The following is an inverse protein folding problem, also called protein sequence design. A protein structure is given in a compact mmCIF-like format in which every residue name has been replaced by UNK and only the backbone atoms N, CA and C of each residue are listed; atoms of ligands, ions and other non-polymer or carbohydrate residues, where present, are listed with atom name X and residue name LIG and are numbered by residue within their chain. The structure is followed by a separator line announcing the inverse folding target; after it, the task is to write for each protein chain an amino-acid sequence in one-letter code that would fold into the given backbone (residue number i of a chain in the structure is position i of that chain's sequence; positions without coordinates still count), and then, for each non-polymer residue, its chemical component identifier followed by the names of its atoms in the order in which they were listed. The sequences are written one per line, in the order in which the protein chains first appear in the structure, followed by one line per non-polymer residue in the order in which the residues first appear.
data_IF_656587661394
#
_entry.id   IF_656587661394
#
_cell.length_a   1.000
_cell.length_b   1.000
_cell.length_c   1.000
_cell.angle_alpha   90.00
_cell.angle_beta   90.00
_cell.angle_gamma   90.00
#
_symmetry.space_group_name_H-M   'P 1'
#
loop_
_entity.id
_entity.type
_entity.pdbx_description
1 polymer ?
#
# COMPACT_ATOMS: atom_id res chain seq x y z
N UNK A 1 5.57 -6.44 -20.36
CA UNK A 1 5.72 -6.32 -18.40
C UNK A 1 6.94 -5.74 -17.88
N UNK A 2 6.96 -4.88 -17.06
CA UNK A 2 8.24 -4.60 -15.87
C UNK A 2 8.15 -6.18 -14.87
N UNK A 3 9.24 -6.61 -14.61
CA UNK A 3 8.67 -7.31 -13.56
C UNK A 3 9.83 -7.01 -11.87
N UNK A 4 8.47 -6.76 -11.18
CA UNK A 4 8.37 -6.00 -9.73
C UNK A 4 9.49 -6.61 -9.01
N UNK A 5 10.08 -8.06 -9.21
CA UNK A 5 10.94 -8.75 -8.80
C UNK A 5 12.44 -7.86 -9.30
N UNK A 6 12.72 -8.03 -10.45
CA UNK A 6 13.61 -7.43 -11.22
C UNK A 6 14.13 -6.10 -10.66
N UNK A 7 13.15 -5.31 -10.88
CA UNK A 7 12.64 -3.74 -10.24
C UNK A 7 13.23 -3.59 -8.67
N UNK A 8 13.06 -4.62 -8.04
CA UNK A 8 14.12 -4.65 -6.65
C UNK A 8 14.77 -5.25 -6.38
N UNK A 9 15.74 -5.38 -7.06
CA UNK A 9 17.39 -6.28 -7.37
C UNK A 9 18.14 -4.88 -7.03
N UNK A 10 17.82 -4.21 -7.36
CA UNK A 10 18.73 -2.55 -8.35
C UNK A 10 18.18 -1.56 -7.47
N UNK A 11 19.08 -0.90 -6.53
CA UNK A 11 18.59 0.34 -5.94
C UNK A 11 17.16 1.43 -6.20
N UNK A 12 16.28 0.83 -5.33
CA UNK A 12 15.13 2.08 -5.93
C UNK A 12 14.50 2.83 -5.03
N UNK A 13 13.63 3.63 -4.96
CA UNK A 13 12.76 4.12 -3.82
C UNK A 13 11.46 3.70 -4.52
N UNK A 14 10.65 3.96 -3.00
CA UNK A 14 8.85 3.90 -3.26
C UNK A 14 8.14 4.97 -2.49
N UNK A 15 6.92 5.20 -2.87
CA UNK A 15 6.03 6.15 -1.98
C UNK A 15 6.20 5.86 -0.72
N UNK A 16 5.62 3.88 -0.60
CA UNK A 16 5.88 3.62 1.09
C UNK A 16 7.39 3.75 1.21
N UNK A 17 8.51 3.74 1.21
CA UNK A 17 10.37 4.03 1.48
C UNK A 17 10.20 5.39 1.93
N UNK A 18 9.65 6.23 1.20
CA UNK A 18 9.99 7.72 1.09
C UNK A 18 9.02 7.96 2.35
N UNK A 19 7.93 7.41 2.57
CA UNK A 19 6.91 7.55 3.89
C UNK A 19 7.41 7.01 4.78
N UNK A 20 8.28 5.87 5.21
CA UNK A 20 8.76 5.12 6.32
C UNK A 20 9.93 5.74 6.71
N UNK A 21 11.18 7.09 5.74
CA UNK A 21 12.13 7.22 5.99
C UNK A 21 11.25 8.60 6.71
N UNK A 22 10.74 9.33 6.21
CA UNK A 22 9.98 10.24 6.89
C UNK A 22 9.90 10.38 7.89
N UNK A 23 8.82 9.35 8.44
CA UNK A 23 8.42 8.99 9.87
C UNK A 23 9.20 8.29 10.36
N UNK A 24 10.00 7.81 10.16
CA UNK A 24 11.55 7.55 11.20
C UNK A 24 12.51 6.96 10.11
N UNK A 25 13.51 7.68 9.85
CA UNK A 25 14.70 7.35 9.13
C UNK A 25 15.31 6.71 9.97
N UNK A 26 15.45 6.24 11.35
CA UNK A 26 16.24 5.40 11.72
C UNK A 26 15.68 3.74 11.70
N UNK A 27 14.29 3.59 11.42
CA UNK A 27 13.65 2.01 11.36
C UNK A 27 14.12 2.18 9.71
N UNK A 28 13.89 3.27 9.21
CA UNK A 28 14.26 2.85 7.60
C UNK A 28 15.27 1.99 7.44
N UNK A 29 16.78 2.91 8.64
CA UNK A 29 18.03 2.39 7.95
C UNK A 29 18.21 0.81 8.47
N UNK A 30 17.84 0.63 10.04
CA UNK A 30 17.76 -0.61 10.06
C UNK A 30 17.32 -1.80 9.05
N UNK A 31 16.17 -1.61 8.45
CA UNK A 31 15.79 -2.58 7.54
C UNK A 31 16.12 -2.42 6.08
N UNK A 32 16.66 -0.97 5.65
CA UNK A 32 16.66 -1.10 4.34
C UNK A 32 18.30 -0.66 3.71
N UNK A 33 18.91 -0.22 4.74
CA UNK A 33 20.58 -0.01 4.70
C UNK A 33 21.41 -1.09 5.54
N UNK A 34 21.41 -1.64 6.82
CA UNK A 34 21.54 -2.22 8.30
C UNK A 34 20.95 -3.23 7.43
N UNK A 35 20.10 -3.59 6.84
CA UNK A 35 19.26 -5.61 6.73
C UNK A 35 18.70 -6.35 7.62
N UNK A 36 18.69 -5.64 8.73
CA UNK A 36 18.02 -6.08 10.12
C UNK A 36 17.24 -6.85 9.52
N UNK A 37 16.37 -8.25 10.16
CA UNK A 37 15.50 -8.63 10.12
C UNK A 37 14.43 -8.16 10.97
N UNK A 38 12.79 -7.84 10.83
CA UNK A 38 12.24 -7.16 11.98
C UNK A 38 11.90 -8.44 13.08
N UNK A 39 11.27 -8.06 14.11
CA UNK A 39 11.50 -8.97 15.25
C UNK A 39 10.02 -9.58 14.91
N UNK A 40 8.81 -9.59 14.01
CA UNK A 40 7.98 -9.87 14.05
C UNK A 40 7.81 -9.46 12.80
N UNK A 41 6.54 -10.03 12.58
CA UNK A 41 5.24 -9.47 10.82
C UNK A 41 4.28 -8.77 11.79
N UNK A 42 3.90 -8.08 11.52
CA UNK A 42 2.27 -7.18 11.85
C UNK A 42 1.22 -8.11 11.11
N UNK A 43 0.31 -7.99 11.83
CA UNK A 43 -0.74 -9.15 11.89
C UNK A 43 -1.46 -8.50 10.42
N UNK A 44 -1.63 -7.02 10.82
CA UNK A 44 -2.07 -5.87 9.51
C UNK A 44 -1.61 -6.12 8.16
N UNK A 45 -0.07 -6.29 8.11
CA UNK A 45 0.40 -6.50 6.99
C UNK A 45 -0.29 -7.89 6.32
N UNK A 46 0.59 -8.82 6.68
CA UNK A 46 -0.67 -10.24 6.26
C UNK A 46 -1.80 -10.39 6.11
N UNK A 47 -3.18 -9.64 6.44
CA UNK A 47 -3.80 -9.32 6.30
C UNK A 47 -4.60 -8.41 5.30
N UNK A 48 -3.66 -7.36 5.04
CA UNK A 48 -4.21 -6.33 4.11
C UNK A 48 -3.36 -7.21 3.09
N UNK A 49 -2.25 -7.84 2.77
CA UNK A 49 -2.01 -8.52 1.32
C UNK A 49 -2.49 -10.12 1.02
N UNK A 50 -3.24 -10.39 2.20
CA UNK A 50 -4.51 -11.37 1.82
C UNK A 50 -5.65 -10.65 1.00
N UNK A 51 -6.07 -9.41 1.36
CA UNK A 51 -7.10 -8.87 1.07
C UNK A 51 -7.14 -8.42 -0.77
N UNK A 52 -5.76 -7.78 -0.76
CA UNK A 52 -5.05 -7.00 -1.65
C UNK A 52 -5.03 -9.12 -2.94
N UNK A 53 -4.60 -9.52 -2.45
CA UNK A 53 -4.80 -11.15 -3.64
C UNK A 53 -5.76 -11.54 -4.00
N UNK A 54 -7.16 -11.54 -3.06
CA UNK A 54 -8.30 -11.73 -3.26
C UNK A 54 -9.10 -10.48 -4.11
N UNK A 55 -9.03 -9.31 -4.19
CA UNK A 55 -9.08 -8.22 -4.81
C UNK A 55 -8.70 -8.15 -6.55
N UNK A 56 -6.97 -8.73 -6.43
CA UNK A 56 -6.52 -8.75 -7.87
C UNK A 56 -7.26 -9.93 -8.46
N UNK A 57 -7.36 -10.95 -7.84
CA UNK A 57 -8.52 -12.10 -8.43
C UNK A 57 -9.51 -11.52 -9.15
N UNK A 58 -10.30 -10.91 -8.18
CA UNK A 58 -12.17 -10.52 -8.68
C UNK A 58 -11.86 -9.17 -9.85
N UNK A 59 -10.58 -8.63 -9.99
CA UNK A 59 -10.90 -7.76 -11.00
C UNK A 59 -9.76 -8.07 -12.07
N UNK A 60 -9.03 -9.18 -12.53
CA UNK A 60 -8.61 -10.11 -13.19
C UNK A 60 -9.56 -10.59 -13.45
N UNK A 61 -10.80 -11.33 -13.29
CA UNK A 61 -11.75 -12.45 -13.37
C UNK A 61 -13.03 -11.18 -14.26
N UNK A 62 -12.98 -9.74 -13.53
CA UNK A 62 -13.80 -8.99 -13.99
C UNK A 62 -13.04 -8.82 -15.65
N UNK A 63 -12.09 -8.62 -15.89
CA UNK A 63 -11.28 -8.02 -17.19
C UNK A 63 -11.81 -9.46 -18.28
N UNK A 64 -11.90 -9.81 -17.72
CA UNK A 64 -12.57 -11.50 -18.82
C UNK A 64 -14.40 -11.77 -19.01
N UNK A 65 -14.76 -10.22 -18.32
CA UNK A 65 -16.15 -10.33 -17.90
C UNK A 65 -16.82 -11.05 -17.31
N UNK A 66 -15.79 -11.80 -16.06
CA UNK A 66 -16.84 -12.87 -15.19
C UNK A 66 -16.49 -12.14 -13.90
N UNK A 67 -17.86 -11.98 -13.15
CA UNK A 67 -18.10 -10.80 -11.91
C UNK A 67 -17.90 -12.21 -11.13
N UNK A 68 -16.82 -12.25 -10.10
CA UNK A 68 -17.10 -13.62 -9.03
C UNK A 68 -18.22 -13.07 -7.91
N UNK A 69 -18.72 -14.45 -7.41
CA UNK A 69 -19.48 -14.03 -6.54
C UNK A 69 -18.78 -13.63 -5.13
N UNK A 70 -19.67 -13.62 -3.81
CA UNK A 70 -19.22 -13.18 -2.62
C UNK A 70 -18.58 -14.39 -2.22
N UNK A 71 -19.29 -15.51 -2.16
CA UNK A 71 -18.78 -17.16 -1.36
C UNK A 71 -17.65 -17.23 -1.74
N UNK A 72 -17.08 -17.53 -3.46
CA UNK A 72 -16.19 -17.18 -4.22
C UNK A 72 -14.73 -16.69 -3.39
N UNK A 73 -15.20 -15.24 -3.10
CA UNK A 73 -14.33 -13.82 -2.75
C UNK A 73 -14.16 -14.53 -1.05
N UNK A 74 -14.83 -15.43 0.06
CA UNK A 74 -14.73 -15.98 1.04
C UNK A 74 -13.77 -17.38 1.17
N UNK A 75 -13.65 -17.78 0.29
CA UNK A 75 -12.93 -19.41 -0.26
C UNK A 75 -11.85 -18.72 -0.55
N UNK A 76 -11.16 -18.12 -1.59
CA UNK A 76 -10.34 -17.74 -2.09
C UNK A 76 -9.57 -16.73 -0.83
N UNK A 77 -10.16 -15.94 -0.19
CA UNK A 77 -9.43 -15.07 1.35
C UNK A 77 -8.97 -16.50 1.98
N UNK A 78 -10.23 -17.74 2.99
CA UNK A 78 -9.51 -18.70 3.29
C UNK A 78 -8.05 -19.47 3.08
N UNK A 79 -7.92 -19.76 1.67
CA UNK A 79 -7.10 -20.26 1.28
C UNK A 79 -6.31 -19.48 1.34
N UNK A 80 -6.37 -17.76 0.76
CA UNK A 80 -4.67 -17.10 0.95
C UNK A 80 -4.41 -17.06 2.49
N UNK A 81 -5.26 -16.79 3.49
CA UNK A 81 -5.10 -16.56 4.73
C UNK A 81 -4.45 -17.42 5.54
N UNK A 82 -5.12 -19.00 5.31
CA UNK A 82 -4.12 -20.31 5.55
C UNK A 82 -2.99 -20.45 5.19
N UNK A 83 -2.53 -19.83 3.95
CA UNK A 83 -1.24 -20.12 3.75
C UNK A 83 -0.58 -19.19 3.70
N UNK A 84 -0.55 -17.91 4.05
CA UNK A 84 0.41 -16.73 4.97
C UNK A 84 0.35 -17.14 6.64
N UNK A 85 -1.08 -17.52 7.13
CA UNK A 85 -0.88 -17.25 8.87
C UNK A 85 -0.87 -18.56 9.62
N UNK A 86 -1.25 -19.71 8.52
CA UNK A 86 -1.74 -20.74 9.74
C UNK A 86 -0.03 -21.31 9.83
N UNK A 87 0.07 -21.66 11.54
CA UNK A 87 1.33 -22.37 12.03
C UNK A 87 2.56 -20.93 11.55
N UNK A 88 2.25 -19.84 12.02
CA UNK A 88 3.20 -18.89 11.52
C UNK A 88 3.42 -18.23 13.00
N UNK A 89 4.24 -18.25 13.94
CA UNK A 89 4.37 -17.95 15.22
C UNK A 89 4.89 -16.33 14.89
N UNK A 90 5.43 -15.92 13.81
CA UNK A 90 6.28 -15.04 13.44
C UNK A 90 5.45 -13.42 13.24
N UNK A 91 4.33 -13.99 13.53
CA UNK A 91 2.66 -12.96 13.15
C UNK A 91 2.91 -12.33 14.63
N UNK A 92 2.83 -11.14 14.82
CA UNK A 92 2.15 -10.34 16.30
C UNK A 92 0.80 -9.79 15.92
N UNK A 93 -0.22 -10.88 16.43
CA UNK A 93 -1.50 -10.55 16.85
C UNK A 93 -1.75 -8.91 17.80
N UNK A 94 -2.36 -8.07 17.58
CA UNK A 94 -3.12 -7.14 18.31
C UNK A 94 -3.63 -7.92 19.57
N UNK A 95 -3.40 -6.97 20.58
CA UNK A 95 -4.49 -7.71 21.84
C UNK A 95 -5.73 -7.98 21.43
N UNK A 96 -6.18 -9.10 22.09
CA UNK A 96 -8.32 -9.87 21.36
C UNK A 96 -8.51 -9.96 20.24
N UNK A 97 -6.81 -10.47 19.13
CA UNK A 97 -7.24 -11.08 17.88
C UNK A 97 -6.32 -11.78 18.04
N UNK A 98 -6.92 -12.63 17.08
CA UNK A 98 -6.32 -14.37 16.60
C UNK A 98 -6.21 -14.53 14.56
N UNK A 99 -6.14 -15.82 14.19
CA UNK A 99 -5.83 -16.39 13.27
C UNK A 99 -7.55 -16.12 12.64
N UNK A 100 -8.38 -16.81 13.54
CA UNK A 100 -9.81 -17.33 13.50
C UNK A 100 -11.15 -15.99 13.66
N UNK A 101 -10.18 -14.78 14.46
CA UNK A 101 -10.74 -13.61 13.95
C UNK A 101 -10.70 -12.84 12.88
N UNK A 102 -9.35 -13.03 12.14
CA UNK A 102 -9.24 -12.09 11.14
C UNK A 102 -9.66 -12.91 10.03
N UNK A 103 -9.84 -14.40 9.85
CA UNK A 103 -10.06 -15.17 8.96
C UNK A 103 -11.91 -14.66 8.61
N UNK A 104 -12.72 -14.65 9.78
CA UNK A 104 -13.97 -14.41 9.61
C UNK A 104 -14.48 -12.88 9.66
N UNK A 105 -12.84 -12.02 9.87
CA UNK A 105 -13.14 -10.73 9.61
C UNK A 105 -12.88 -10.37 8.29
N UNK A 106 -12.05 -11.06 7.32
CA UNK A 106 -11.74 -10.69 6.22
C UNK A 106 -13.06 -11.62 5.27
N UNK A 107 -13.15 -12.60 5.51
CA UNK A 107 -14.33 -13.39 5.05
C UNK A 107 -16.01 -12.23 4.83
N UNK A 108 -15.96 -11.72 6.22
CA UNK A 108 -16.98 -10.72 6.26
C UNK A 108 -17.48 -9.59 5.31
N UNK A 109 -15.21 -8.82 5.36
CA UNK A 109 -15.44 -7.77 4.49
C UNK A 109 -15.25 -8.03 3.43
N UNK A 110 -14.96 -9.10 2.45
CA UNK A 110 -15.30 -9.33 1.10
C UNK A 110 -16.89 -9.62 0.60
N UNK A 111 -17.91 -10.42 1.47
CA UNK A 111 -19.15 -10.43 1.57
C UNK A 111 -19.59 -9.29 1.13
N UNK A 112 -18.94 -8.45 2.28
CA UNK A 112 -19.51 -6.69 1.68
C UNK A 112 -19.22 -5.90 1.04
N UNK A 113 -17.72 -6.26 0.44
CA UNK A 113 -16.75 -5.72 -1.11
C UNK A 113 -17.77 -6.22 -2.33
N UNK A 114 -18.26 -7.86 -2.41
CA UNK A 114 -18.90 -8.15 -3.36
C UNK A 114 -20.57 -8.08 -3.51
N UNK A 115 -21.38 -7.25 -2.22
CA UNK A 115 -22.57 -6.80 -2.44
C UNK A 115 -22.45 -5.45 -2.44
N UNK A 116 -21.44 -4.95 -2.62
CA UNK A 116 -21.80 -3.16 -2.58
C UNK A 116 -20.75 -2.86 -3.65
N UNK A 117 -19.61 -3.49 -4.00
CA UNK A 117 -18.81 -2.88 -5.26
C UNK A 117 -19.34 -2.16 -6.61
N UNK A 118 -19.74 -1.29 -6.82
CA UNK A 118 -20.75 -1.16 -8.50
C UNK A 118 -20.49 -2.03 -9.33
N UNK A 119 -21.44 -2.08 -10.16
CA UNK A 119 -21.59 -2.50 -11.63
C UNK A 119 -21.09 -1.35 -12.54
N UNK A 120 -19.63 -0.63 -12.33
CA UNK A 120 -19.08 0.04 -13.37
C UNK A 120 -19.14 -1.08 -14.87
N UNK A 121 -19.74 0.32 -15.74
CA UNK A 121 -18.96 0.14 -17.10
C UNK A 121 -17.39 0.41 -17.64
N UNK A 122 -16.71 -0.05 -16.96
CA UNK A 122 -15.51 0.47 -17.21
C UNK A 122 -14.29 -1.11 -17.76
N UNK A 123 -13.24 -0.58 -18.45
CA UNK A 123 -12.88 -1.35 -18.88
C UNK A 123 -10.96 -1.73 -18.18
N UNK A 124 -10.95 -2.45 -17.44
CA UNK A 124 -9.83 -3.44 -16.70
C UNK A 124 -8.44 -2.83 -17.71
N UNK A 125 -7.54 -1.85 -16.97
CA UNK A 125 -6.31 -1.78 -17.78
C UNK A 125 -5.43 -2.61 -17.09
N UNK A 126 -5.16 -2.30 -16.03
CA UNK A 126 -4.19 -3.13 -14.98
C UNK A 126 -4.64 -3.62 -13.66
N UNK A 127 -4.20 -5.10 -13.21
CA UNK A 127 -4.02 -5.64 -11.89
C UNK A 127 -2.84 -5.61 -11.33
N UNK A 128 -2.66 -5.03 -10.23
CA UNK A 128 -1.39 -5.66 -9.41
C UNK A 128 0.11 -5.18 -10.90
N UNK A 129 -0.56 -4.04 -11.45
CA UNK A 129 0.29 -4.16 -12.51
C UNK A 129 1.97 -3.10 -12.01
N UNK A 130 2.97 -3.52 -11.83
CA UNK A 130 4.53 -2.71 -11.59
C UNK A 130 4.73 -1.74 -12.13
N UNK A 131 4.67 -0.72 -11.62
CA UNK A 131 5.74 0.42 -12.49
C UNK A 131 6.93 1.27 -12.01
N UNK A 132 7.71 1.77 -12.82
CA UNK A 132 8.96 2.57 -12.75
C UNK A 132 8.72 3.76 -13.55
N UNK A 133 9.18 4.46 -12.71
CA UNK A 133 9.60 6.13 -13.10
C UNK A 133 10.40 6.80 -12.80
N UNK A 134 11.59 7.31 -13.68
CA UNK A 134 12.76 8.06 -13.88
C UNK A 134 12.39 9.68 -13.14
N UNK A 135 12.63 10.11 -12.33
CA UNK A 135 12.93 11.44 -12.17
C UNK A 135 14.28 12.68 -11.89
N UNK A 136 14.25 13.46 -12.33
CA UNK A 136 15.00 14.36 -12.71
C UNK A 136 15.79 14.91 -11.46
N UNK A 137 17.00 14.20 -11.13
CA UNK A 137 17.84 14.98 -9.77
C UNK A 137 17.26 13.25 -8.85
N UNK A 138 16.76 12.13 -8.94
CA UNK A 138 17.13 11.04 -8.68
C UNK A 138 18.08 10.02 -9.29
N UNK A 139 18.33 9.41 -8.83
CA UNK A 139 19.94 9.33 -9.23
C UNK A 139 19.32 7.17 -9.53
N UNK A 140 18.26 7.06 -8.89
CA UNK A 140 17.51 5.64 -8.81
C UNK A 140 15.88 5.49 -9.40
N UNK A 141 15.58 4.43 -9.88
CA UNK A 141 13.84 4.91 -10.15
C UNK A 141 13.28 4.84 -8.83
N UNK A 142 11.91 5.29 -9.27
CA UNK A 142 10.94 5.15 -7.89
C UNK A 142 10.05 4.19 -8.72
N UNK A 143 9.52 3.15 -8.23
CA UNK A 143 8.88 1.99 -8.43
C UNK A 143 7.79 1.82 -7.35
N UNK A 144 7.01 0.91 -7.85
CA UNK A 144 5.32 0.81 -7.31
C UNK A 144 4.80 -0.25 -8.36
N UNK A 145 3.61 -0.60 -7.26
CA UNK A 145 2.66 -1.08 -7.91
C UNK A 145 0.73 -0.33 -8.15
N UNK A 146 0.56 -0.79 -9.53
CA UNK A 146 -1.03 0.27 -9.15
C UNK A 146 -1.61 -1.38 -8.73
N UNK A 147 -2.78 -1.12 -7.59
CA UNK A 147 -3.93 -2.10 -7.14
C UNK A 147 -4.36 -2.10 -8.70
N UNK A 148 -5.13 -1.42 -9.34
CA UNK A 148 -6.16 -1.16 -9.92
C UNK A 148 -6.15 0.26 -11.42
N UNK A 149 -6.26 -0.64 -12.24
CA UNK A 149 -6.44 1.05 -13.21
C UNK A 149 -7.58 0.79 -14.25
N UNK A 150 -8.02 1.11 -14.19
CA UNK A 150 -9.45 0.85 -14.98
C UNK A 150 -9.71 2.11 -15.70
N UNK A 151 -10.57 2.35 -17.42
CA UNK A 151 -11.06 3.15 -17.67
C UNK A 151 -12.26 3.20 -18.23
N UNK A 152 -13.12 4.33 -17.69
CA UNK A 152 -14.28 4.78 -17.95
C UNK A 152 -14.79 4.93 -19.68
N UNK A 153 -16.20 5.05 -20.29
CA UNK A 153 -16.31 4.94 -21.51
C UNK A 153 -16.34 6.32 -21.83
N UNK A 154 -16.34 7.17 -21.10
CA UNK A 154 -15.59 9.11 -21.56
C UNK A 154 -13.77 8.75 -21.66
N UNK A 155 -12.84 7.96 -21.19
CA UNK A 155 -11.53 7.61 -21.65
C UNK A 155 -11.10 8.01 -19.94
N UNK A 156 -11.86 8.35 -19.10
CA UNK A 156 -10.80 8.86 -17.92
C UNK A 156 -10.46 7.64 -17.26
N UNK A 157 -8.88 7.69 -16.87
CA UNK A 157 -8.33 6.84 -16.45
C UNK A 157 -8.60 6.94 -14.97
N UNK A 158 -8.84 6.04 -14.12
CA UNK A 158 -9.04 5.80 -12.74
C UNK A 158 -7.85 4.95 -12.11
N UNK A 159 -7.31 5.50 -11.32
CA UNK A 159 -6.21 4.56 -10.62
C UNK A 159 -6.57 4.62 -9.28
N UNK A 160 -6.85 3.02 -8.95
CA UNK A 160 -7.59 2.69 -7.55
C UNK A 160 -6.15 1.90 -6.76
N UNK A 161 -6.63 2.27 -5.36
CA UNK A 161 -5.43 2.23 -4.14
C UNK A 161 -6.33 1.48 -3.36
N UNK A 162 -6.36 0.25 -3.27
CA UNK A 162 -7.29 -1.02 -1.94
C UNK A 162 -6.03 -0.85 -0.78
N UNK A 163 -7.76 -0.33 0.12
CA UNK A 163 -7.16 -0.03 1.61
C UNK A 163 -7.86 -0.56 2.49
N UNK A 164 -7.33 -1.53 3.69
CA UNK A 164 -7.73 -2.32 4.50
C UNK A 164 -7.89 -1.46 6.01
N UNK A 165 -9.12 -0.48 6.59
CA UNK A 165 -9.15 0.40 7.79
C UNK A 165 -9.76 -0.19 9.18
N UNK A 166 -9.55 0.31 9.95
CA UNK A 166 -10.53 0.58 10.78
C UNK A 166 -11.11 1.30 11.21
N UNK A 167 -10.86 2.28 10.51
CA UNK A 167 -12.25 3.58 10.22
C UNK A 167 -11.84 4.04 9.00
N UNK A 168 -13.20 5.20 8.57
CA UNK A 168 -13.23 5.61 7.50
C UNK A 168 -12.39 6.60 7.27
N UNK A 169 -11.85 7.12 6.03
CA UNK A 169 -11.10 8.26 5.56
C UNK A 169 -11.65 9.73 5.99
N UNK A 170 -11.03 10.36 6.72
CA UNK A 170 -11.41 12.26 5.80
C UNK A 170 -10.78 12.88 4.69
N UNK A 171 -11.80 13.73 3.95
CA UNK A 171 -11.40 14.29 3.04
C UNK A 171 -9.81 14.86 3.24
N UNK A 172 -9.21 15.08 4.20
CA UNK A 172 -8.41 15.60 3.97
C UNK A 172 -6.81 14.23 3.78
N UNK A 173 -7.05 12.95 4.35
CA UNK A 173 -6.50 11.93 4.53
C UNK A 173 -6.02 11.68 3.25
N UNK A 174 -7.94 11.61 2.61
CA UNK A 174 -7.39 11.04 0.86
C UNK A 174 -6.97 12.03 -0.24
N UNK A 175 -7.20 13.60 0.21
CA UNK A 175 -6.44 14.37 -0.31
C UNK A 175 -5.16 14.73 -0.56
N UNK A 176 -4.87 14.30 0.85
CA UNK A 176 -3.25 14.65 1.16
C UNK A 176 -2.59 13.05 0.77
N UNK A 177 -2.73 12.14 0.68
CA UNK A 177 -2.49 10.58 0.59
C UNK A 177 -1.15 10.89 -0.56
N UNK A 178 0.04 10.88 -0.11
CA UNK A 178 0.95 10.70 -0.86
C UNK A 178 1.37 9.89 -2.11
N UNK A 179 0.97 8.66 -1.44
CA UNK A 179 0.93 7.07 -2.45
C UNK A 179 0.31 8.05 -3.94
N UNK A 180 -0.97 8.16 -3.59
CA UNK A 180 -1.48 8.38 -4.87
C UNK A 180 -1.50 9.53 -5.41
N UNK A 181 -0.47 10.77 -5.08
CA UNK A 181 0.44 11.40 -5.71
C UNK A 181 1.15 10.99 -6.56
N UNK A 182 1.95 10.25 -5.82
CA UNK A 182 3.17 9.08 -6.84
C UNK A 182 2.76 8.46 -7.74
N UNK A 183 1.40 7.92 -7.45
CA UNK A 183 0.77 7.00 -8.71
C UNK A 183 0.29 8.00 -9.90
N UNK A 184 -0.17 9.16 -9.59
CA UNK A 184 -0.64 9.70 -11.12
C UNK A 184 0.61 10.44 -11.53
N UNK A 185 1.49 10.91 -10.73
CA UNK A 185 2.79 11.44 -11.59
C UNK A 185 3.13 10.27 -12.51
N UNK A 186 3.34 8.87 -11.59
CA UNK A 186 4.01 7.90 -12.58
C UNK A 186 2.83 7.11 -13.74
N UNK A 187 2.04 7.29 -13.92
CA UNK A 187 0.85 7.28 -14.30
C UNK A 187 0.84 8.16 -15.78
N UNK A 188 1.35 9.75 -15.58
CA UNK A 188 1.63 10.36 -16.91
C UNK A 188 3.08 9.93 -17.37
N UNK A 189 4.16 9.32 -16.48
CA UNK A 189 5.01 8.96 -17.02
C UNK A 189 4.91 7.51 -17.73
N UNK A 190 4.19 6.59 -17.36
CA UNK A 190 3.85 5.22 -17.43
C UNK A 190 3.02 5.11 -19.01
N UNK A 191 2.62 5.93 -19.65
CA UNK A 191 1.77 6.02 -21.16
C UNK A 191 0.48 6.96 -20.97
N UNK A 192 -0.16 7.41 -19.68
CA UNK A 192 -1.54 7.94 -19.35
C UNK A 192 -0.84 9.46 -19.26
N UNK A 193 -0.03 10.03 -20.03
CA UNK A 193 0.46 11.41 -20.45
C UNK A 193 -1.05 12.26 -20.87
N UNK A 194 -1.52 12.97 -20.62
CA UNK A 194 -2.62 14.08 -21.45
C UNK A 194 -3.94 13.42 -21.15
N UNK A 195 -4.29 12.38 -20.64
CA UNK A 195 -5.32 11.85 -20.26
C UNK A 195 -5.95 12.28 -19.16
N UNK A 196 -7.09 12.37 -18.70
CA UNK A 196 -7.62 13.06 -17.15
C UNK A 196 -7.69 11.64 -16.35
N UNK A 197 -6.87 11.82 -15.11
CA UNK A 197 -6.55 10.88 -14.07
C UNK A 197 -7.60 10.99 -13.53
N UNK A 198 -8.31 9.85 -12.65
CA UNK A 198 -8.80 10.22 -11.13
C UNK A 198 -8.36 9.08 -10.31
N UNK A 199 -8.19 9.90 -8.93
CA UNK A 199 -7.83 8.95 -8.21
C UNK A 199 -8.95 8.29 -7.04
N UNK A 200 -8.63 6.77 -6.93
CA UNK A 200 -9.87 6.48 -5.56
C UNK A 200 -8.99 5.75 -4.63
N UNK A 201 -9.57 5.85 -3.12
CA UNK A 201 -9.20 4.87 -2.49
C UNK A 201 -10.27 3.95 -2.50
N UNK A 202 -10.27 2.85 -2.73
CA UNK A 202 -11.35 2.06 -2.56
C UNK A 202 -10.95 1.09 -0.38
N UNK A 203 -12.18 1.12 0.10
CA UNK A 203 -11.50 1.48 1.15
C UNK A 203 -13.12 0.43 2.15
N UNK A 204 -11.77 -1.50 2.18
CA UNK A 204 -12.83 -2.25 3.40
C UNK A 204 -12.61 -1.82 4.65
N UNK A 205 -13.57 -1.48 4.90
CA UNK A 205 -13.42 -1.07 6.73
C UNK A 205 -14.27 -1.45 7.56
N UNK A 206 -12.93 -2.16 8.61
CA UNK A 206 -12.57 -3.07 9.73
C UNK A 206 -13.52 -2.65 10.45
N UNK A 207 -14.87 -2.86 10.57
CA UNK A 207 -15.69 -2.67 12.14
C UNK A 207 -16.15 -3.69 12.14
N UNK A 208 -17.19 -4.05 13.70
CA UNK A 208 -17.90 -4.50 13.94
C UNK A 208 -18.91 -5.17 12.89
N UNK A 209 -19.46 -4.13 11.98
CA UNK A 209 -20.02 -3.87 10.62
C UNK A 209 -19.09 -3.69 9.64
N UNK A 210 -18.99 -4.38 8.92
CA UNK A 210 -17.67 -4.05 7.60
C UNK A 210 -18.59 -3.29 7.16
N UNK A 211 -17.77 -2.29 6.33
CA UNK A 211 -18.59 -1.47 5.22
C UNK A 211 -17.24 -1.37 4.22
N UNK A 212 -18.07 -0.96 2.67
CA UNK A 212 -17.37 -0.87 1.44
C UNK A 212 -16.94 0.74 1.16
N UNK A 213 -16.43 1.70 1.14
CA UNK A 213 -16.26 3.04 1.06
C UNK A 213 -15.45 3.38 0.12
N UNK A 214 -16.00 4.22 -1.00
CA UNK A 214 -15.21 4.40 -2.39
C UNK A 214 -15.10 6.10 -2.02
N UNK A 215 -13.45 6.29 -2.10
CA UNK A 215 -13.10 7.83 -2.01
C UNK A 215 -12.66 8.43 -3.55
N UNK A 216 -12.95 9.62 -4.05
CA UNK A 216 -12.85 10.26 -5.19
C UNK A 216 -11.68 11.12 -4.88
N UNK A 217 -10.28 11.51 -5.19
CA UNK A 217 -9.71 12.46 -5.08
C UNK A 217 -9.31 12.88 -6.26
N UNK A 218 -8.29 13.80 -6.69
CA UNK A 218 -7.54 14.47 -7.83
C UNK A 218 -6.14 15.34 -7.21
N UNK A 219 -5.39 15.29 -8.44
CA UNK A 219 -3.84 16.20 -8.19
C UNK A 219 -3.89 17.01 -8.97
N UNK A 220 -3.72 18.59 -8.19
CA UNK A 220 -3.06 19.76 -9.23
C UNK A 220 -1.72 19.51 -9.65
N UNK A 221 -1.07 19.87 -10.26
CA UNK A 221 0.26 19.66 -10.91
C UNK A 221 1.30 20.47 -9.89
N UNK A 222 0.68 21.24 -8.58
CA UNK A 222 1.66 21.84 -7.55
C UNK A 222 1.74 20.52 -6.36
N UNK A 223 0.81 19.78 -6.20
CA UNK A 223 0.52 18.67 -5.15
C UNK A 223 1.79 17.95 -5.99
N UNK A 224 1.50 17.73 -7.44
CA UNK A 224 2.27 16.62 -8.16
C UNK A 224 4.08 17.07 -7.49
N UNK A 225 4.15 18.15 -7.76
CA UNK A 225 5.31 19.03 -8.13
C UNK A 225 5.67 19.05 -6.19
N UNK A 226 5.24 19.01 -5.66
CA UNK A 226 4.82 19.17 -3.97
C UNK A 226 5.54 17.28 -3.62
N UNK A 227 5.16 17.06 -4.05
CA UNK A 227 5.29 15.34 -3.72
C UNK A 227 6.60 15.11 -3.99
N UNK A 228 6.99 14.95 -5.52
CA UNK A 228 8.36 14.55 -5.92
C UNK A 228 9.75 15.48 -5.36
N UNK A 229 9.25 16.75 -5.21
CA UNK A 229 10.46 17.29 -4.19
C UNK A 229 10.53 16.91 -2.56
N UNK A 230 9.55 16.15 -2.19
CA UNK A 230 9.45 15.35 -0.53
C UNK A 230 10.18 14.28 -0.92
N UNK A 231 10.12 13.50 -2.68
CA UNK A 231 10.96 12.12 -2.88
C UNK A 231 12.11 12.64 -3.02
N UNK A 232 12.95 13.63 -4.11
CA UNK A 232 14.07 14.17 -3.41
C UNK A 232 15.00 14.36 -2.44
N UNK A 233 13.84 15.38 -1.42
CA UNK A 233 14.54 15.37 -0.21
C UNK A 233 14.76 14.01 0.32
N UNK A 234 14.21 13.44 0.72
CA UNK A 234 14.21 12.04 1.31
C UNK A 234 15.77 11.44 0.56
N UNK A 235 15.56 11.20 -0.80
CA UNK A 235 16.60 10.59 -1.13
C UNK A 235 18.01 11.49 -0.81
N UNK A 236 18.36 12.96 -0.60
CA UNK A 236 19.29 14.03 -0.12
C UNK A 236 19.22 13.40 0.70
N UNK A 237 18.66 13.37 2.31
CA UNK A 237 19.05 12.80 3.61
C UNK A 237 19.29 10.81 3.75
N UNK A 238 18.81 10.25 2.75
CA UNK A 238 19.31 8.85 2.65
C UNK A 238 20.77 8.66 1.96
N UNK A 239 21.41 9.37 1.12
CA UNK A 239 22.51 9.44 0.39
C UNK A 239 23.58 10.32 1.25
N UNK A 240 23.18 10.80 2.57
CA UNK A 240 23.98 11.80 2.87
C UNK A 240 24.08 11.06 4.64
N UNK A 241 23.54 10.01 4.77
CA UNK A 241 23.69 8.83 6.24
C UNK A 241 22.45 9.67 7.19
N UNK A 242 21.46 10.50 7.11
CA UNK A 242 20.69 10.72 7.61
C UNK A 242 19.52 10.78 8.06
N UNK A 243 19.49 9.73 9.46
CA UNK A 243 18.56 8.80 9.98
C UNK A 243 18.42 9.27 11.35
N UNK A 244 16.88 9.98 11.21
CA UNK A 244 16.34 10.62 12.49
C UNK A 244 15.51 9.47 12.73
N UNK A 245 15.41 9.35 14.25
CA UNK A 245 14.42 8.88 14.98
C UNK A 245 13.25 9.59 14.77
N UNK A 246 11.91 8.69 14.86
CA UNK A 246 10.98 8.99 15.56
C UNK A 246 10.54 10.17 16.52
N UNK A 247 9.89 11.05 16.89
CA UNK A 247 9.46 11.96 17.90
C UNK A 247 9.71 11.29 19.06
N UNK A 248 9.57 11.83 20.06
CA UNK A 248 9.28 10.55 21.49
C UNK A 248 7.72 10.68 21.47
N UNK A 249 7.21 9.26 21.71
CA UNK A 249 5.69 9.70 21.75
C UNK A 249 5.20 9.01 20.41
N UNK A 250 5.57 9.46 19.22
CA UNK A 250 5.56 9.23 18.02
C UNK A 250 4.40 7.63 18.05
N UNK A 251 3.13 7.80 17.87
CA UNK A 251 2.36 6.42 17.54
C UNK A 251 2.88 5.10 16.72
N UNK A 252 3.88 5.26 15.86
CA UNK A 252 4.36 4.38 15.35
C UNK A 252 5.16 3.00 16.17
N UNK A 253 6.10 3.81 17.22
CA UNK A 253 6.99 3.56 18.24
C UNK A 253 6.28 2.04 18.88
N UNK A 254 4.91 1.93 19.24
CA UNK A 254 4.37 0.97 19.71
C UNK A 254 4.42 -0.16 19.03
N UNK A 255 3.72 -0.16 17.90
CA UNK A 255 4.05 -1.27 16.73
C UNK A 255 5.34 -1.12 15.87
N UNK A 256 6.41 -1.01 16.23
CA UNK A 256 7.65 -0.61 15.57
C UNK A 256 8.33 -2.51 15.50
N UNK A 257 8.58 -2.61 14.22
CA UNK A 257 9.37 -4.06 14.45
C UNK A 257 10.56 -4.22 14.52
N UNK A 258 11.39 -2.80 14.65
CA UNK A 258 13.00 -2.72 15.28
C UNK A 258 12.59 -2.38 16.46
N UNK A 259 11.81 -2.66 17.76
CA UNK A 259 11.77 -1.73 18.83
C UNK A 259 13.27 -2.09 19.94
N UNK A 260 13.89 -3.04 19.75
CA UNK A 260 14.77 -3.76 20.49
C UNK A 260 16.35 -3.01 19.76
N UNK A 261 16.20 -3.20 18.49
CA UNK A 261 17.18 -2.58 17.64
C UNK A 261 17.80 -1.20 18.07
N UNK A 262 16.41 -0.18 18.25
CA UNK A 262 16.25 1.24 18.18
C UNK A 262 16.32 0.98 19.72
N UNK A 263 16.42 0.36 20.97
CA UNK A 263 16.48 0.19 22.39
C UNK A 263 17.92 0.39 22.24
N UNK A 264 18.69 -0.55 21.81
CA UNK A 264 20.19 -0.63 21.65
C UNK A 264 20.91 0.44 20.85
N UNK A 265 20.73 1.09 20.21
CA UNK A 265 21.25 2.25 19.38
C UNK A 265 20.94 3.72 20.55
N UNK A 266 19.58 3.71 20.71
CA UNK A 266 19.92 4.91 21.84
C UNK A 266 20.26 4.64 23.48
N UNK A 267 21.42 3.30 23.23
CA UNK A 267 21.80 3.08 24.27
C UNK A 267 23.33 3.18 24.13
N UNK A 268 23.71 3.45 22.67
CA UNK A 268 25.10 3.67 22.27
C UNK A 268 25.39 2.35 22.00
N UNK A 269 24.62 1.12 22.22
CA UNK A 269 25.44 -0.62 21.51
C UNK A 269 25.03 -0.46 20.21
N UNK A 270 24.20 -0.21 19.78
CA UNK A 270 24.67 -0.49 17.64
C UNK A 270 24.72 1.35 17.29
N UNK A 271 25.58 1.47 16.64
CA UNK A 271 26.07 2.58 15.38
C UNK A 271 25.27 3.33 15.08
#
# INVERSE_FOLDING_TARGET
MVDLAELRKEPHLSASSVSGYLECGLAYRFGKIDGLAPEFTPDVLVFGSAIHEVLAEYYRSLAQGVRLAGEHLKESFAKQWSERAADNDFIRYKEGTDYRSYLSQGQEMLAVFASQVPVEECTVLAVEEPFSMDLEGLPVPLIGIYDLVIEDSSGVITIVDHKTSAKSYSTAQVDQNFQMTVYQSAAKGNGFAGREILLRLDCLIKTKTPRFEQYYTTRSQEEEQGALKRVLAAWDGISKGVYLPANTGSWRCPGCVYQDACGQWMRGELP
#
